data_IF_078706468799
#
_entry.id   IF_078706468799
#
_cell.length_a   1.000
_cell.length_b   1.000
_cell.length_c   1.000
_cell.angle_alpha   90.00
_cell.angle_beta   90.00
_cell.angle_gamma   90.00
#
_symmetry.space_group_name_H-M   'P 1'
#
loop_
_entity.id
_entity.type
_entity.pdbx_description
1 polymer ?
#
# COMPACT_ATOMS: atom_id res chain seq x y z
N UNK A 1 -8.26 -8.80 8.78
CA UNK A 1 -6.78 -9.50 8.79
C UNK A 1 -6.60 -10.92 10.01
N UNK A 2 -5.98 -11.78 9.88
CA UNK A 2 -5.77 -13.20 10.47
C UNK A 2 -4.97 -12.28 11.42
N UNK A 3 -5.70 -13.56 12.48
CA UNK A 3 -6.18 -14.97 12.05
C UNK A 3 -7.82 -15.10 11.83
N UNK A 4 -8.24 -15.62 10.53
CA UNK A 4 -9.56 -15.52 10.44
C UNK A 4 -10.42 -16.00 11.26
N UNK A 5 -11.96 -15.73 11.97
CA UNK A 5 -12.63 -16.14 12.44
C UNK A 5 -12.99 -17.81 11.80
N UNK A 6 -12.45 -18.43 11.03
CA UNK A 6 -12.80 -19.35 10.62
C UNK A 6 -12.52 -20.78 11.04
N UNK A 7 -13.21 -21.96 11.38
CA UNK A 7 -12.68 -23.19 11.51
C UNK A 7 -11.25 -23.73 11.36
N UNK A 8 -10.06 -24.21 12.62
CA UNK A 8 -8.84 -24.66 11.98
C UNK A 8 -9.34 -26.18 10.54
N UNK A 9 -8.75 -25.98 9.50
CA UNK A 9 -9.26 -27.40 8.80
C UNK A 9 -9.93 -26.56 7.88
N UNK A 10 -10.76 -25.14 7.59
CA UNK A 10 -10.93 -24.44 6.48
C UNK A 10 -10.42 -24.01 5.45
N UNK A 11 -9.31 -24.31 4.71
CA UNK A 11 -8.62 -24.33 4.06
C UNK A 11 -9.31 -23.56 2.63
N UNK A 12 -9.98 -23.91 2.22
CA UNK A 12 -10.96 -23.44 1.37
C UNK A 12 -11.78 -22.15 1.35
N UNK A 13 -11.89 -21.76 2.98
CA UNK A 13 -12.62 -20.30 3.12
C UNK A 13 -11.60 -19.54 3.49
N UNK A 14 -10.69 -20.07 4.26
CA UNK A 14 -8.92 -19.14 4.31
C UNK A 14 -8.50 -18.59 2.67
N UNK A 15 -8.25 -19.87 2.17
CA UNK A 15 -7.89 -19.58 0.66
C UNK A 15 -8.96 -18.56 -0.17
N UNK A 16 -10.07 -18.23 -0.47
CA UNK A 16 -11.28 -17.26 -0.48
C UNK A 16 -10.62 -15.61 0.38
N UNK A 17 -10.68 -16.09 1.16
CA UNK A 17 -10.40 -14.60 2.06
C UNK A 17 -9.06 -13.99 1.98
N UNK A 18 -8.07 -15.39 2.15
CA UNK A 18 -6.78 -14.65 1.40
C UNK A 18 -6.54 -13.71 0.29
N UNK A 19 -6.94 -14.60 -0.92
CA UNK A 19 -7.42 -13.57 -2.21
C UNK A 19 -8.47 -12.92 -2.35
N UNK A 20 -9.20 -12.84 -1.83
CA UNK A 20 -9.58 -11.41 -1.49
C UNK A 20 -9.17 -10.62 -0.69
N UNK A 21 -8.22 -10.54 0.29
CA UNK A 21 -7.44 -9.51 0.75
C UNK A 21 -6.53 -9.40 -0.13
N UNK A 22 -5.82 -9.98 -1.31
CA UNK A 22 -4.73 -9.65 -1.84
C UNK A 22 -5.53 -8.63 -3.16
N UNK A 23 -6.39 -9.40 -3.59
CA UNK A 23 -7.00 -9.02 -5.14
C UNK A 23 -7.73 -7.69 -4.54
N UNK A 24 -8.84 -7.63 -3.63
CA UNK A 24 -9.47 -6.84 -3.11
C UNK A 24 -10.88 -7.27 -3.80
N UNK A 25 -12.25 -5.97 -4.21
CA UNK A 25 -13.25 -6.72 -4.64
C UNK A 25 -12.72 -7.40 -6.08
N UNK A 26 -13.83 -8.50 -6.24
CA UNK A 26 -13.39 -9.51 -7.21
C UNK A 26 -14.68 -10.32 -7.83
N UNK A 27 -14.80 -10.00 -9.23
CA UNK A 27 -16.17 -10.49 -9.73
C UNK A 27 -15.92 -12.03 -9.04
N UNK A 28 -17.22 -12.27 -9.01
CA UNK A 28 -17.63 -13.78 -8.62
C UNK A 28 -17.39 -14.61 -9.96
N UNK A 29 -17.26 -14.31 -11.44
CA UNK A 29 -16.90 -15.33 -12.15
C UNK A 29 -15.71 -15.66 -12.48
N UNK A 30 -14.65 -14.96 -11.94
CA UNK A 30 -13.43 -14.73 -11.92
C UNK A 30 -12.74 -15.57 -10.14
N UNK A 31 -13.33 -15.40 -9.14
CA UNK A 31 -13.28 -16.44 -8.04
C UNK A 31 -13.49 -17.65 -8.51
N UNK A 32 -14.65 -17.66 -9.42
CA UNK A 32 -14.82 -19.66 -9.81
C UNK A 32 -13.99 -19.94 -10.74
N UNK A 33 -13.44 -19.33 -10.91
CA UNK A 33 -12.35 -19.56 -12.46
C UNK A 33 -11.21 -20.22 -11.62
N UNK A 34 -11.13 -19.49 -10.34
CA UNK A 34 -9.61 -19.81 -9.50
C UNK A 34 -9.62 -20.96 -8.80
N UNK A 35 -10.70 -20.82 -7.77
CA UNK A 35 -11.09 -21.59 -6.72
C UNK A 35 -12.05 -22.67 -6.99
N UNK A 36 -13.10 -22.68 -8.59
CA UNK A 36 -14.01 -23.92 -8.89
C UNK A 36 -15.22 -23.47 -8.67
N UNK A 37 -15.80 -24.37 -8.83
CA UNK A 37 -17.33 -24.20 -8.77
C UNK A 37 -17.98 -24.38 -7.81
N UNK A 38 -17.37 -24.60 -6.51
CA UNK A 38 -17.70 -24.61 -5.28
C UNK A 38 -17.58 -23.36 -4.29
N UNK A 39 -17.52 -22.49 -5.02
CA UNK A 39 -16.72 -20.90 -4.50
C UNK A 39 -17.92 -20.24 -3.75
N UNK A 40 -19.54 -20.18 -4.53
CA UNK A 40 -20.39 -19.48 -4.27
C UNK A 40 -21.31 -20.20 -3.29
N UNK A 41 -21.18 -20.86 -2.59
CA UNK A 41 -21.38 -21.51 -1.27
C UNK A 41 -20.47 -21.03 0.13
N UNK A 42 -19.25 -21.10 -0.47
CA UNK A 42 -18.09 -20.25 0.54
C UNK A 42 -18.74 -19.22 1.08
N UNK A 43 -19.06 -18.65 -0.22
CA UNK A 43 -18.47 -16.85 0.09
C UNK A 43 -20.12 -16.59 0.73
N UNK A 44 -21.13 -17.01 0.11
CA UNK A 44 -22.51 -17.22 1.21
C UNK A 44 -22.31 -17.38 2.80
N UNK A 45 -21.06 -18.28 2.91
CA UNK A 45 -20.97 -18.40 4.50
C UNK A 45 -19.77 -17.61 4.93
N UNK A 46 -18.95 -16.88 4.44
CA UNK A 46 -18.19 -16.36 4.65
C UNK A 46 -19.23 -14.75 4.83
N UNK A 47 -20.37 -14.24 3.85
CA UNK A 47 -21.40 -13.17 4.24
C UNK A 47 -21.88 -13.70 5.37
N UNK A 48 -22.35 -14.48 5.83
CA UNK A 48 -23.19 -15.23 6.98
C UNK A 48 -22.41 -14.17 8.49
N UNK A 49 -21.17 -14.48 8.14
CA UNK A 49 -20.14 -14.08 9.24
C UNK A 49 -19.69 -12.97 9.27
N UNK A 50 -19.90 -12.19 8.33
CA UNK A 50 -19.81 -10.85 8.25
C UNK A 50 -18.31 -10.49 7.51
N UNK A 51 -17.40 -11.50 6.94
CA UNK A 51 -16.27 -11.84 6.77
C UNK A 51 -16.07 -10.92 5.30
N UNK A 52 -17.58 -11.44 4.33
CA UNK A 52 -17.59 -10.86 3.04
C UNK A 52 -18.44 -10.40 2.68
N UNK A 53 -18.84 -9.17 1.87
CA UNK A 53 -19.72 -8.76 1.63
C UNK A 53 -19.73 -9.07 -0.17
N UNK A 54 -21.29 -9.47 -0.66
CA UNK A 54 -21.68 -9.97 -2.00
C UNK A 54 -22.38 -8.68 -2.58
N UNK A 55 -22.11 -8.13 -3.43
CA UNK A 55 -22.69 -6.60 -3.92
C UNK A 55 -23.32 -7.49 -5.25
N UNK A 56 -25.10 -7.13 -5.41
CA UNK A 56 -25.76 -7.81 -6.75
C UNK A 56 -25.47 -6.14 -7.84
N UNK A 57 -24.18 -6.73 -8.70
CA UNK A 57 -24.29 -5.94 -10.00
C UNK A 57 -23.53 -4.55 -9.29
N UNK A 58 -22.23 -4.40 -10.10
CA UNK A 58 -21.11 -2.92 -10.37
C UNK A 58 -22.24 -2.12 -10.53
N UNK A 59 -22.75 -1.38 -10.11
CA UNK A 59 -22.89 0.24 -9.87
C UNK A 59 -21.72 1.18 -10.17
N UNK A 60 -21.81 1.57 -11.05
CA UNK A 60 -20.88 2.18 -11.67
C UNK A 60 -20.89 3.48 -10.30
N UNK A 61 -19.91 3.77 -9.27
CA UNK A 61 -19.74 4.68 -8.36
C UNK A 61 -20.89 5.97 -9.35
N UNK A 62 -22.00 6.21 -9.24
CA UNK A 62 -22.60 7.52 -9.66
C UNK A 62 -22.04 8.32 -8.23
N UNK A 63 -21.51 9.60 -8.47
CA UNK A 63 -21.48 10.35 -7.50
C UNK A 63 -22.81 10.62 -7.04
N UNK A 64 -22.87 10.67 -5.76
CA UNK A 64 -24.10 10.69 -5.45
C UNK A 64 -24.62 12.41 -5.53
N UNK A 65 -25.70 12.44 -6.05
CA UNK A 65 -26.17 13.73 -6.39
C UNK A 65 -26.08 14.80 -5.00
N UNK A 66 -25.59 15.50 -5.06
CA UNK A 66 -24.81 16.41 -3.58
C UNK A 66 -25.69 16.11 -3.04
N UNK A 67 -25.76 14.83 -1.89
CA UNK A 67 -26.70 14.89 -0.51
C UNK A 67 -25.31 14.11 0.50
N UNK A 68 -25.08 15.50 1.37
CA UNK A 68 -24.11 15.27 2.04
C UNK A 68 -23.61 14.34 2.69
N UNK A 69 -23.01 13.21 2.17
CA UNK A 69 -22.23 12.59 3.39
C UNK A 69 -20.46 13.19 3.58
N UNK A 70 -20.80 13.95 4.64
CA UNK A 70 -19.26 14.90 5.07
C UNK A 70 -18.48 13.27 5.07
N UNK A 71 -17.26 13.02 4.83
CA UNK A 71 -16.23 12.13 5.02
C UNK A 71 -15.78 11.95 6.39
N UNK A 72 -14.85 11.28 6.99
CA UNK A 72 -14.83 10.55 7.95
C UNK A 72 -13.78 12.05 8.33
N UNK A 73 -14.25 12.40 9.37
CA UNK A 73 -13.12 13.78 9.55
C UNK A 73 -11.59 13.03 9.78
N UNK A 74 -10.98 13.99 8.88
CA UNK A 74 -9.45 13.25 9.46
C UNK A 74 -9.11 13.56 10.81
N UNK A 75 -7.85 12.51 11.73
CA UNK A 75 -7.13 12.93 12.72
C UNK A 75 -6.42 14.09 12.53
N UNK A 76 -6.54 15.09 13.74
CA UNK A 76 -4.99 16.24 13.48
C UNK A 76 -4.20 15.87 13.10
N UNK A 77 -3.43 16.60 12.51
CA UNK A 77 -2.28 16.59 12.13
C UNK A 77 -1.00 16.46 13.55
N UNK A 78 0.03 16.11 13.36
CA UNK A 78 0.71 16.19 14.76
C UNK A 78 1.99 17.80 13.92
N UNK A 79 2.51 17.98 14.78
CA UNK A 79 3.12 19.51 15.11
C UNK A 79 4.36 19.42 13.53
N UNK A 80 5.10 17.88 13.66
CA UNK A 80 6.05 17.87 12.27
C UNK A 80 4.96 17.33 11.15
N UNK A 81 3.68 16.79 11.28
CA UNK A 81 3.18 16.61 9.89
C UNK A 81 2.25 18.22 9.33
N UNK A 82 2.30 18.83 10.37
CA UNK A 82 1.83 20.49 9.92
C UNK A 82 3.03 21.05 9.28
N UNK A 83 3.86 21.33 9.74
CA UNK A 83 5.17 21.61 9.25
C UNK A 83 5.44 21.03 7.91
N UNK A 84 5.26 19.87 8.28
CA UNK A 84 5.61 19.35 6.48
C UNK A 84 4.67 19.58 5.58
N UNK A 85 3.43 19.88 6.12
CA UNK A 85 2.70 20.07 5.13
C UNK A 85 2.87 21.69 4.70
N UNK A 86 3.24 22.52 5.73
CA UNK A 86 3.87 24.17 5.11
C UNK A 86 4.65 23.89 4.26
N UNK A 87 5.51 23.20 4.45
CA UNK A 87 6.56 22.88 3.39
C UNK A 87 6.35 22.34 1.95
N UNK A 88 5.35 21.80 1.90
CA UNK A 88 4.56 20.90 0.72
C UNK A 88 3.66 21.60 0.05
N UNK A 89 2.53 22.51 0.54
CA UNK A 89 1.38 23.35 -0.24
C UNK A 89 1.97 24.42 -1.04
N UNK A 90 2.96 25.18 -0.79
CA UNK A 90 3.83 25.98 -1.64
C UNK A 90 3.99 25.49 -3.34
N UNK A 91 4.91 24.63 -2.94
CA UNK A 91 5.36 23.58 -4.14
C UNK A 91 3.77 22.47 -5.10
N UNK A 92 3.07 22.37 -4.06
CA UNK A 92 1.71 21.65 -4.56
C UNK A 92 1.01 23.05 -5.58
N UNK A 93 1.00 24.48 -4.72
CA UNK A 93 0.12 24.88 -5.63
C UNK A 93 1.03 26.22 -6.66
N UNK A 94 2.07 25.72 -6.52
CA UNK A 94 3.30 26.35 -7.61
C UNK A 94 4.47 25.22 -8.07
N UNK A 95 3.79 23.92 -8.56
CA UNK A 95 5.02 23.31 -8.63
C UNK A 95 6.09 24.16 -9.68
N UNK A 96 7.28 23.43 -8.63
CA UNK A 96 9.04 23.75 -9.29
C UNK A 96 9.47 22.56 -10.26
N UNK A 97 8.87 21.91 -10.66
CA UNK A 97 9.56 20.58 -11.37
C UNK A 97 10.36 19.95 -10.59
N UNK A 98 10.37 19.79 -8.94
CA UNK A 98 11.25 19.31 -8.34
C UNK A 98 10.31 18.40 -7.58
N UNK A 99 10.81 16.71 -7.41
CA UNK A 99 9.97 15.58 -6.89
C UNK A 99 9.97 16.40 -4.95
N UNK A 100 9.40 15.91 -4.31
CA UNK A 100 9.29 15.99 -2.78
C UNK A 100 9.91 14.89 -1.85
N UNK A 101 10.97 14.73 -1.25
CA UNK A 101 11.11 13.67 -0.40
C UNK A 101 10.25 13.27 1.24
N UNK A 102 9.53 13.00 1.27
CA UNK A 102 9.00 12.88 2.55
C UNK A 102 9.25 11.71 3.01
N UNK A 103 10.25 11.84 4.30
CA UNK A 103 11.21 11.07 4.92
C UNK A 103 10.46 10.51 6.12
N UNK A 104 9.69 9.42 6.54
CA UNK A 104 8.94 9.51 7.48
C UNK A 104 9.32 7.95 8.31
N UNK A 105 9.36 7.76 9.43
CA UNK A 105 9.73 6.53 10.17
C UNK A 105 8.32 5.48 9.98
N UNK A 106 8.28 4.21 10.32
CA UNK A 106 7.51 3.86 9.87
C UNK A 106 6.25 3.97 11.05
N UNK A 107 4.90 5.05 10.81
CA UNK A 107 4.24 4.62 12.10
C UNK A 107 4.33 6.55 11.81
N UNK A 108 5.06 6.95 11.11
CA UNK A 108 4.86 8.53 11.26
C UNK A 108 3.64 9.40 10.66
N UNK A 109 2.80 8.47 10.38
CA UNK A 109 1.57 9.12 9.59
C UNK A 109 1.76 9.79 8.27
N UNK A 110 2.42 9.08 7.26
CA UNK A 110 3.02 9.50 6.03
C UNK A 110 0.73 9.74 5.23
N UNK A 111 0.62 8.33 5.31
CA UNK A 111 -0.54 8.41 4.46
C UNK A 111 -1.40 9.89 4.98
N UNK A 112 -1.54 10.24 6.42
CA UNK A 112 -2.40 11.37 7.05
C UNK A 112 -2.01 12.75 6.06
N UNK A 113 -0.33 12.52 5.80
CA UNK A 113 0.15 14.05 5.17
C UNK A 113 -0.33 13.90 3.50
N UNK A 114 -0.39 12.52 3.16
CA UNK A 114 -1.06 12.63 1.60
C UNK A 114 -2.21 12.65 1.41
N UNK A 115 -3.44 12.48 2.36
CA UNK A 115 -4.77 12.64 1.99
C UNK A 115 -4.78 14.31 2.36
N UNK A 116 -4.20 15.25 3.18
CA UNK A 116 -4.09 16.71 3.46
C UNK A 116 -4.01 17.17 1.92
N UNK A 117 -2.44 16.64 1.27
CA UNK A 117 -1.98 16.99 -0.13
C UNK A 117 -3.26 16.68 -1.38
N UNK A 118 -4.00 15.50 -1.07
CA UNK A 118 -5.09 15.05 -2.03
C UNK A 118 -6.12 16.01 -1.72
N UNK A 119 -6.56 16.35 -0.25
CA UNK A 119 -7.28 17.21 -0.01
C UNK A 119 -7.46 18.93 -0.73
N UNK A 120 -6.03 19.78 -0.77
CA UNK A 120 -5.80 20.45 -1.02
C UNK A 120 -5.83 20.41 -2.99
N UNK A 121 -5.63 19.53 -3.38
CA UNK A 121 -5.70 18.78 -4.87
C UNK A 121 -7.03 19.00 -5.35
N UNK A 122 -7.90 18.08 -4.98
CA UNK A 122 -8.89 18.17 -5.63
C UNK A 122 -9.96 19.33 -4.85
N UNK A 123 -9.54 20.68 -4.11
CA UNK A 123 -10.18 21.69 -3.98
C UNK A 123 -9.03 23.09 -4.92
N UNK A 124 -8.56 22.25 -5.78
CA UNK A 124 -7.51 23.35 -7.53
C UNK A 124 -8.60 22.53 -8.44
N UNK A 125 -10.05 21.55 -8.27
CA UNK A 125 -10.71 20.89 -9.17
C UNK A 125 -9.40 19.60 -10.16
N UNK A 126 -8.19 19.41 -9.48
CA UNK A 126 -7.34 18.33 -10.13
C UNK A 126 -7.34 17.12 -9.53
N UNK A 127 -6.81 16.28 -10.34
CA UNK A 127 -6.54 14.91 -10.21
C UNK A 127 -5.64 14.50 -8.89
N UNK A 128 -5.99 12.95 -8.68
CA UNK A 128 -4.35 12.65 -7.98
C UNK A 128 -4.29 11.25 -8.19
N UNK A 129 -2.97 10.98 -8.10
CA UNK A 129 -2.67 9.83 -8.03
C UNK A 129 -1.91 9.31 -7.37
N UNK A 130 -2.34 7.59 -6.21
CA UNK A 130 -1.58 7.47 -5.67
C UNK A 130 -0.99 6.02 -5.95
N UNK A 131 0.02 5.96 -5.49
CA UNK A 131 1.19 4.75 -6.04
C UNK A 131 1.20 4.11 -4.57
N UNK A 132 1.51 2.72 -5.02
CA UNK A 132 2.16 1.87 -3.95
C UNK A 132 2.73 0.78 -4.41
N UNK A 133 3.54 0.51 -4.22
CA UNK A 133 4.65 -0.74 -4.62
C UNK A 133 3.45 -2.35 -4.89
N UNK A 134 2.55 -2.83 -3.65
CA UNK A 134 1.78 -3.99 -3.89
C UNK A 134 0.51 -3.67 -3.79
N UNK A 135 -0.42 -4.43 -4.49
CA UNK A 135 -1.64 -4.41 -4.58
C UNK A 135 -2.43 -4.16 -3.15
N UNK A 136 -1.71 -5.00 -2.28
CA UNK A 136 -2.23 -4.84 -0.43
C UNK A 136 -2.12 -3.54 -0.14
N UNK A 137 -0.80 -2.71 -0.10
CA UNK A 137 -1.08 -1.09 -0.33
C UNK A 137 -1.49 -0.28 -0.73
N UNK A 138 -1.88 -0.42 -1.89
CA UNK A 138 -2.56 0.30 -3.43
C UNK A 138 -3.81 0.66 -2.61
N UNK A 139 -4.36 -1.20 -2.11
CA UNK A 139 -5.89 -0.65 -1.22
C UNK A 139 -6.03 -0.19 -0.42
N UNK A 140 -5.28 -0.04 0.69
CA UNK A 140 -4.92 0.96 2.04
C UNK A 140 -4.67 1.78 1.17
N UNK A 141 -4.22 2.58 0.63
CA UNK A 141 -4.63 4.26 0.29
C UNK A 141 -5.78 4.35 -0.17
N UNK A 142 -6.64 3.43 -0.97
CA UNK A 142 -7.44 3.53 -1.44
C UNK A 142 -8.72 3.59 -0.95
N UNK A 143 -8.71 2.97 0.59
CA UNK A 143 -9.42 2.62 1.25
C UNK A 143 -9.32 3.72 2.36
N UNK A 144 -8.32 4.19 2.76
CA UNK A 144 -7.79 5.67 3.28
C UNK A 144 -8.67 6.97 2.12
N UNK A 145 -8.45 6.53 0.83
CA UNK A 145 -9.17 7.85 0.21
C UNK A 145 -10.80 7.61 0.05
N UNK A 146 -11.61 6.53 0.23
CA UNK A 146 -12.40 6.67 -0.19
C UNK A 146 -13.42 6.89 1.47
N UNK A 147 -12.61 6.85 2.34
CA UNK A 147 -13.00 7.04 3.39
C UNK A 147 -13.22 8.97 3.97
N UNK A 148 -12.05 9.43 3.71
CA UNK A 148 -11.46 10.86 3.34
C UNK A 148 -12.55 11.64 2.56
N UNK A 149 -12.80 11.21 1.37
CA UNK A 149 -13.04 11.96 0.50
C UNK A 149 -14.00 10.98 -0.81
N UNK A 150 -15.34 10.47 0.07
CA UNK A 150 -15.96 9.44 -0.44
C UNK A 150 -16.65 9.98 -2.00
N UNK A 151 -17.17 12.09 -1.62
CA UNK A 151 -17.52 12.24 -3.19
C UNK A 151 -16.55 12.21 -4.47
N UNK A 152 -15.53 12.25 -4.19
CA UNK A 152 -14.46 12.19 -5.48
C UNK A 152 -14.27 10.58 -5.77
N UNK A 153 -15.15 9.69 -5.37
CA UNK A 153 -15.24 8.34 -5.40
C UNK A 153 -14.11 7.43 -6.35
N UNK A 154 -13.41 7.19 -5.42
CA UNK A 154 -11.44 7.27 -5.64
C UNK A 154 -11.70 5.69 -6.32
N UNK A 155 -10.91 6.07 -6.84
CA UNK A 155 -10.68 4.34 -7.92
C UNK A 155 -9.41 3.70 -7.65
N UNK A 156 -9.48 2.36 -7.51
CA UNK A 156 -8.58 1.39 -7.67
C UNK A 156 -7.76 1.16 -8.47
N UNK A 157 -7.01 0.56 -9.04
CA UNK A 157 -6.19 0.41 -10.58
C UNK A 157 -4.68 -0.42 -10.39
N UNK A 158 -4.93 -1.64 -10.40
CA UNK A 158 -3.57 -3.01 -10.80
C UNK A 158 -3.92 -3.73 -11.10
N UNK A 159 -3.08 -4.86 -12.12
CA UNK A 159 -2.63 -5.13 -13.03
C UNK A 159 -3.77 -6.46 -12.82
N UNK A 160 -3.73 -7.09 -11.53
CA UNK A 160 -4.40 -8.03 -11.71
C UNK A 160 -6.00 -8.16 -11.53
N UNK A 161 -6.36 -6.70 -11.96
CA UNK A 161 -7.96 -6.59 -11.85
C UNK A 161 -8.68 -7.59 -12.98
N UNK A 162 -10.20 -7.53 -12.75
CA UNK A 162 -10.88 -8.32 -13.83
C UNK A 162 -10.52 -6.88 -15.01
N UNK A 163 -10.64 -7.62 -16.48
CA UNK A 163 -10.55 -6.84 -18.00
C UNK A 163 -11.34 -5.40 -17.29
N UNK A 164 -12.70 -5.69 -17.34
CA UNK A 164 -13.80 -5.08 -17.61
C UNK A 164 -13.63 -3.92 -16.19
N UNK A 165 -13.19 -4.52 -15.00
CA UNK A 165 -12.80 -2.94 -13.80
C UNK A 165 -11.61 -2.30 -14.09
N UNK A 166 -10.83 -2.99 -15.29
CA UNK A 166 -9.45 -1.58 -15.09
C UNK A 166 -10.19 -1.12 -16.43
N UNK A 167 -11.11 -1.50 -17.22
CA UNK A 167 -11.58 -0.64 -18.47
C UNK A 167 -12.27 1.10 -17.85
N UNK A 168 -13.11 0.47 -16.54
CA UNK A 168 -14.00 1.24 -16.02
C UNK A 168 -13.35 2.16 -15.76
N UNK A 169 -11.78 1.97 -14.68
CA UNK A 169 -11.03 2.36 -13.76
C UNK A 169 -10.39 3.52 -15.20
N UNK A 170 -9.84 2.98 -16.38
CA UNK A 170 -9.26 3.93 -17.30
C UNK A 170 -9.97 5.08 -17.88
N UNK A 171 -11.64 4.17 -18.31
CA UNK A 171 -12.69 5.65 -19.03
C UNK A 171 -12.81 6.68 -17.39
N UNK A 172 -12.73 6.29 -16.45
CA UNK A 172 -12.96 7.04 -15.33
C UNK A 172 -12.01 8.21 -14.61
N UNK A 173 -10.53 7.38 -14.92
CA UNK A 173 -9.38 7.94 -15.05
C UNK A 173 -9.09 9.36 -15.91
N UNK A 174 -10.09 9.68 -17.29
CA UNK A 174 -9.63 9.66 -18.23
C UNK A 174 -11.10 11.19 -18.26
N UNK A 175 -11.68 11.05 -17.32
CA UNK A 175 -13.30 11.90 -17.28
C UNK A 175 -12.32 13.29 -16.71
N UNK A 176 -12.89 14.51 -17.74
CA UNK A 176 -12.28 15.62 -17.17
C UNK A 176 -13.65 16.23 -16.33
N UNK A 177 -14.97 15.53 -16.25
CA UNK A 177 -16.30 16.32 -15.61
C UNK A 177 -15.90 16.24 -14.31
N UNK A 178 -14.85 15.75 -13.71
CA UNK A 178 -14.60 15.63 -11.87
C UNK A 178 -13.37 15.33 -11.67
N UNK A 179 -12.68 15.88 -10.75
CA UNK A 179 -11.57 15.43 -9.92
C UNK A 179 -11.74 14.43 -9.83
N UNK A 180 -10.74 13.12 -10.19
CA UNK A 180 -10.78 11.83 -9.72
C UNK A 180 -9.45 11.68 -8.99
N UNK A 181 -9.34 10.55 -7.71
CA UNK A 181 -8.42 10.27 -7.06
C UNK A 181 -8.29 8.42 -7.35
N UNK A 182 -6.78 8.54 -8.09
CA UNK A 182 -6.69 7.52 -8.43
C UNK A 182 -5.68 6.64 -7.91
N UNK A 183 -6.40 5.31 -6.94
CA UNK A 183 -5.08 4.34 -6.03
C UNK A 183 -4.44 3.57 -6.58
N UNK A 184 -3.36 2.86 -6.80
CA UNK A 184 -2.87 1.97 -7.45
C UNK A 184 -1.36 0.89 -7.82
N UNK A 185 -1.26 0.79 -8.31
CA UNK A 185 0.52 -0.39 -8.67
C UNK A 185 1.39 0.91 -9.54
N UNK A 186 2.08 0.61 -9.89
CA UNK A 186 3.03 1.00 -11.10
C UNK A 186 1.80 0.92 -12.04
N UNK A 187 1.17 -0.48 -12.17
CA UNK A 187 -0.16 -0.11 -13.57
C UNK A 187 -0.85 1.22 -13.66
N UNK A 188 -0.98 1.75 -12.75
CA UNK A 188 -1.73 3.22 -12.71
C UNK A 188 -1.23 4.24 -13.63
N UNK A 189 0.33 4.30 -13.89
CA UNK A 189 1.22 5.34 -14.66
C UNK A 189 0.37 5.88 -15.67
N UNK A 190 -0.01 4.31 -16.42
CA UNK A 190 -0.06 4.86 -18.52
C UNK A 190 -1.64 5.21 -17.99
N UNK A 191 -2.64 5.12 -17.01
CA UNK A 191 -3.29 5.75 -17.26
C UNK A 191 -3.81 6.95 -18.15
N UNK A 192 -4.53 7.34 -18.67
CA UNK A 192 -4.46 8.44 -19.51
C UNK A 192 -4.88 9.63 -18.65
N UNK A 193 -4.32 10.76 -19.28
CA UNK A 193 -3.98 12.10 -18.00
C UNK A 193 -5.25 13.19 -18.16
N UNK A 194 -5.67 13.24 -16.98
CA UNK A 194 -6.95 14.49 -16.74
C UNK A 194 -6.02 15.40 -16.09
N UNK A 195 -6.27 16.33 -15.52
CA UNK A 195 -5.58 17.53 -14.96
C UNK A 195 -4.72 16.68 -13.93
N UNK A 196 -3.80 16.44 -13.60
CA UNK A 196 -3.37 15.82 -12.40
C UNK A 196 -2.46 16.58 -11.83
N UNK A 197 -2.75 17.05 -10.73
CA UNK A 197 -1.96 18.10 -9.88
C UNK A 197 -1.07 17.04 -8.31
N UNK A 198 -1.24 16.09 -8.40
CA UNK A 198 -0.32 15.44 -7.22
C UNK A 198 -0.09 13.93 -7.80
N UNK A 199 1.06 13.21 -7.63
CA UNK A 199 1.29 11.99 -7.97
C UNK A 199 2.03 11.40 -6.56
N UNK A 200 1.42 10.54 -5.80
CA UNK A 200 2.40 9.86 -4.60
C UNK A 200 2.65 8.94 -4.84
N UNK A 201 4.14 8.31 -4.72
CA UNK A 201 4.70 7.10 -4.80
C UNK A 201 5.01 6.89 -3.25
N UNK A 202 4.54 5.96 -2.65
CA UNK A 202 4.68 5.58 -1.39
C UNK A 202 5.65 4.33 -1.27
N UNK A 203 6.70 3.79 -0.30
CA UNK A 203 7.60 3.00 -0.22
C UNK A 203 8.44 3.47 -2.07
N UNK A 204 8.99 4.31 -2.50
CA UNK A 204 9.12 5.10 -3.33
C UNK A 204 10.48 4.13 -3.62
N UNK A 205 11.27 3.36 -2.54
CA UNK A 205 12.25 2.49 -2.32
C UNK A 205 12.26 1.12 -3.21
N UNK A 206 10.92 0.52 -2.74
CA UNK A 206 10.85 -0.85 -3.44
C UNK A 206 10.90 -1.47 -5.21
N UNK A 207 11.74 -2.16 -5.12
CA UNK A 207 11.53 -2.87 -6.33
C UNK A 207 10.74 -2.83 -6.91
N UNK A 208 9.80 -3.16 -7.06
CA UNK A 208 8.75 -3.46 -7.81
C UNK A 208 8.08 -2.29 -8.53
N UNK A 209 8.42 -1.12 -8.43
CA UNK A 209 8.16 0.22 -8.95
C UNK A 209 9.00 -0.11 -10.08
N UNK A 210 9.84 -1.43 -10.39
CA UNK A 210 10.89 -1.48 -11.83
C UNK A 210 9.63 -2.32 -12.35
N UNK A 211 9.65 -1.96 -13.60
CA UNK A 211 9.28 -2.95 -14.59
C UNK A 211 10.74 -3.50 -15.38
N UNK A 212 10.36 -4.74 -15.33
CA UNK A 212 11.73 -5.37 -16.00
C UNK A 212 11.37 -6.22 -17.52
N UNK A 213 10.17 -7.11 -17.40
CA UNK A 213 9.10 -7.23 -18.50
C UNK A 213 8.88 -6.65 -19.57
N UNK A 214 8.64 -6.97 -20.97
CA UNK A 214 8.07 -6.13 -21.84
C UNK A 214 8.81 -5.06 -22.41
N UNK A 215 8.17 -3.76 -21.86
CA UNK A 215 8.73 -2.84 -22.19
C UNK A 215 9.43 -2.20 -20.30
N UNK A 216 10.79 -2.11 -20.62
CA UNK A 216 11.63 -1.98 -18.88
C UNK A 216 11.14 -0.51 -19.07
N UNK A 217 11.02 0.00 -17.68
CA UNK A 217 10.86 1.35 -17.49
C UNK A 217 10.91 1.26 -15.31
N UNK A 218 11.97 2.44 -15.09
CA UNK A 218 11.29 3.12 -13.81
C UNK A 218 9.83 3.85 -13.19
N UNK A 219 9.42 3.05 -12.33
CA UNK A 219 7.70 4.00 -12.12
C UNK A 219 8.39 5.58 -11.68
N UNK A 220 9.83 5.50 -10.90
CA UNK A 220 9.57 6.93 -10.15
C UNK A 220 10.42 8.15 -11.62
N UNK A 221 10.79 7.75 -12.48
CA UNK A 221 11.26 8.16 -13.68
C UNK A 221 10.39 8.79 -14.63
N UNK A 222 8.66 8.10 -14.97
CA UNK A 222 7.55 8.04 -15.38
C UNK A 222 6.82 8.66 -14.76
N UNK A 223 6.59 8.58 -13.54
CA UNK A 223 6.18 9.98 -12.47
C UNK A 223 6.43 11.09 -12.55
N UNK A 224 7.84 11.36 -12.39
CA UNK A 224 8.45 12.51 -12.54
C UNK A 224 8.27 13.11 -14.27
N UNK A 225 8.76 12.51 -15.26
CA UNK A 225 8.18 13.22 -16.47
C UNK A 225 6.60 13.35 -16.45
N UNK A 226 5.65 12.55 -16.06
CA UNK A 226 3.95 13.01 -16.16
C UNK A 226 3.90 14.16 -15.30
N UNK A 227 5.04 14.01 -13.95
CA UNK A 227 4.46 15.34 -13.03
C UNK A 227 4.82 16.71 -13.94
N UNK A 228 5.74 16.76 -14.41
CA UNK A 228 6.55 17.70 -15.47
C UNK A 228 5.67 18.20 -16.05
N UNK A 229 4.89 17.10 -16.95
CA UNK A 229 4.50 17.46 -18.12
C UNK A 229 2.64 18.39 -17.74
N UNK A 230 2.32 17.27 -16.89
CA UNK A 230 1.33 18.14 -15.95
C UNK A 230 1.22 19.81 -15.27
N UNK A 231 2.73 19.80 -14.94
CA UNK A 231 2.28 20.58 -13.55
C UNK A 231 1.76 20.48 -12.34
N UNK A 232 2.31 18.87 -11.56
CA UNK A 232 1.60 18.26 -10.91
C UNK A 232 3.48 17.77 -9.75
N UNK A 233 2.92 18.36 -8.61
CA UNK A 233 3.87 17.96 -7.40
C UNK A 233 4.18 16.44 -7.41
N UNK A 234 5.20 15.93 -7.40
CA UNK A 234 5.49 14.54 -6.81
C UNK A 234 6.11 14.45 -5.88
N UNK A 235 5.18 13.39 -4.94
CA UNK A 235 5.73 13.12 -3.29
C UNK A 235 6.58 11.69 -3.75
N UNK A 236 7.43 11.74 -3.06
CA UNK A 236 8.78 10.41 -2.90
C UNK A 236 8.09 9.86 -1.38
N UNK A 237 7.30 9.12 -0.99
CA UNK A 237 7.47 8.89 0.49
C UNK A 237 8.12 7.35 1.08
N UNK A 238 9.07 7.10 1.60
CA UNK A 238 9.80 6.50 2.35
C UNK A 238 10.10 6.24 3.88
N UNK A 239 10.22 5.75 4.47
CA UNK A 239 10.75 5.09 5.68
C UNK A 239 12.38 4.87 5.63
N UNK A 240 12.75 4.55 4.57
CA UNK A 240 14.05 3.87 4.00
C UNK A 240 14.92 3.98 2.70
N UNK A 241 14.58 5.27 2.45
CA UNK A 241 14.63 5.95 0.72
C UNK A 241 15.77 4.91 -0.13
N UNK A 242 15.32 4.88 -1.11
CA UNK A 242 16.58 4.66 -2.28
C UNK A 242 17.79 5.56 -2.00
N UNK A 243 19.07 4.81 -2.10
CA UNK A 243 20.44 5.82 -2.15
C UNK A 243 20.45 7.20 -3.16
N UNK A 244 19.97 6.57 -4.70
CA UNK A 244 19.68 7.65 -5.32
C UNK A 244 18.35 9.20 -4.77
N UNK A 245 17.47 8.87 -4.15
CA UNK A 245 16.67 9.50 -4.03
C UNK A 245 16.97 10.36 -2.68
N UNK A 246 17.84 9.80 -1.75
CA UNK A 246 18.15 10.30 -0.58
C UNK A 246 19.66 11.20 -0.92
N UNK A 247 20.40 10.63 -2.03
CA UNK A 247 21.86 11.40 -2.67
C UNK A 247 21.21 12.80 -3.00
N UNK A 248 20.17 12.70 -3.45
CA UNK A 248 19.72 13.70 -4.73
C UNK A 248 18.75 14.94 -3.78
N UNK A 249 17.89 14.07 -2.76
CA UNK A 249 17.99 15.29 -1.23
C UNK A 249 18.73 15.93 -0.76
N UNK A 250 19.76 15.23 -0.52
CA UNK A 250 20.94 16.06 0.53
C UNK A 250 21.74 17.08 -1.02
N UNK A 251 21.22 16.90 -2.36
CA UNK A 251 21.99 17.72 -2.95
C UNK A 251 21.43 18.88 -3.87
N UNK A 252 19.73 18.81 -2.54
CA UNK A 252 18.97 20.05 -3.30
C UNK A 252 17.97 19.75 -4.19
N UNK A 253 18.08 18.63 -5.12
CA UNK A 253 17.10 18.20 -6.30
C UNK A 253 15.83 17.53 -5.97
N UNK A 254 16.49 17.37 -4.56
CA UNK A 254 14.68 16.82 -4.42
C UNK A 254 14.79 16.99 -2.81
N UNK A 255 13.88 18.35 -2.82
CA UNK A 255 13.79 18.95 -1.32
C UNK A 255 12.82 17.86 -0.47
N UNK A 256 13.37 17.56 1.09
CA UNK A 256 13.10 16.51 2.09
C UNK A 256 12.23 17.10 3.28
N UNK A 257 11.05 16.68 3.70
CA UNK A 257 10.28 16.91 4.70
C UNK A 257 10.88 15.68 5.68
N UNK A 258 10.51 15.67 6.84
CA UNK A 258 10.97 14.29 7.53
C UNK A 258 10.11 14.33 8.90
N UNK A 259 9.90 13.78 9.22
CA UNK A 259 8.95 12.95 10.49
C UNK A 259 9.50 12.32 11.14
N UNK A 260 9.64 12.06 11.69
CA UNK A 260 10.86 11.72 13.07
C UNK A 260 9.89 10.87 13.92
N UNK A 261 8.91 11.11 14.08
CA UNK A 261 7.98 10.94 15.61
C UNK A 261 7.40 9.58 15.28
N UNK A 262 6.53 8.74 15.71
CA UNK A 262 5.68 7.67 15.08
C UNK A 262 4.39 8.53 15.62
N UNK A 263 3.28 8.10 15.16
CA UNK A 263 2.02 9.09 15.93
C UNK A 263 1.55 7.83 16.91
N UNK A 264 1.33 8.18 18.42
CA UNK A 264 1.07 7.18 19.25
C UNK A 264 2.16 7.25 20.20
N UNK A 265 3.07 7.33 20.25
CA UNK A 265 4.36 7.41 21.14
C UNK A 265 4.93 6.16 20.72
N UNK A 266 4.89 4.90 20.24
CA UNK A 266 5.29 3.47 20.53
C UNK A 266 6.73 3.85 19.97
N UNK A 267 7.71 3.38 21.20
CA UNK A 267 8.44 2.99 21.01
C UNK A 267 9.53 2.07 19.94
N UNK A 268 10.65 2.05 19.28
CA UNK A 268 11.43 1.09 18.92
C UNK A 268 11.34 0.20 19.81
N UNK A 269 11.53 -1.65 19.31
CA UNK A 269 11.54 -2.78 19.61
C UNK A 269 13.19 -2.69 20.42
N UNK A 270 13.61 -3.49 21.17
CA UNK A 270 14.94 -3.69 21.34
C UNK A 270 15.56 -4.70 19.86
N UNK A 271 16.90 -3.96 19.98
CA UNK A 271 17.39 -4.93 18.68
C UNK A 271 18.88 -6.05 19.54
N UNK A 272 18.29 -6.93 19.56
CA UNK A 272 19.38 -7.60 19.93
C UNK A 272 20.15 -8.37 18.56
N UNK A 273 21.75 -8.08 18.48
CA UNK A 273 22.75 -8.34 17.34
C UNK A 273 23.16 -9.44 17.58
N UNK A 274 22.70 -11.00 16.90
CA UNK A 274 23.59 -12.14 17.27
C UNK A 274 24.70 -12.11 16.07
N UNK A 275 26.23 -12.45 16.36
CA UNK A 275 27.11 -12.52 15.40
C UNK A 275 27.19 -14.13 15.47
N UNK A 276 27.00 -14.37 13.70
CA UNK A 276 27.40 -16.10 13.09
C UNK A 276 28.52 -16.50 13.30
N UNK A 277 29.17 -15.67 13.17
CA UNK A 277 30.65 -15.77 12.85
C UNK A 277 31.55 -16.54 13.79
N UNK A 278 31.02 -16.68 15.03
CA UNK A 278 31.35 -17.54 16.01
C UNK A 278 30.33 -18.32 16.72
N UNK A 279 29.16 -18.60 16.29
CA UNK A 279 28.13 -19.04 16.94
C UNK A 279 28.18 -20.62 16.43
N UNK A 280 28.23 -21.49 17.25
CA UNK A 280 28.00 -22.91 16.80
C UNK A 280 26.76 -23.14 16.85
N UNK A 281 26.64 -24.24 16.05
CA UNK A 281 25.76 -24.36 15.77
C UNK A 281 23.64 -24.09 15.63
N UNK A 282 23.55 -23.79 14.13
CA UNK A 282 22.05 -23.73 14.12
C UNK A 282 21.00 -24.44 14.55
N UNK A 283 20.31 -24.24 15.30
CA UNK A 283 18.93 -25.19 16.00
C UNK A 283 18.23 -25.32 15.17
N UNK A 284 17.61 -26.50 14.76
CA UNK A 284 16.88 -27.20 13.97
C UNK A 284 15.44 -26.75 14.11
N UNK A 285 14.57 -26.03 13.70
CA UNK A 285 13.74 -25.84 13.72
C UNK A 285 12.39 -26.75 12.98
N UNK A 286 12.67 -28.08 13.45
CA UNK A 286 11.73 -29.18 12.74
C UNK A 286 12.73 -29.67 12.05
N UNK A 287 13.69 -30.01 12.20
CA UNK A 287 14.30 -31.39 11.19
C UNK A 287 13.46 -33.31 10.67
N UNK A 288 13.39 -33.09 9.80
CA UNK A 288 13.29 -34.82 9.47
C UNK A 288 13.51 -35.61 10.21
N UNK A 289 13.85 -36.41 11.48
CA UNK A 289 14.71 -37.41 11.88
C UNK A 289 15.31 -38.32 11.59
N UNK A 290 14.43 -38.54 10.39
CA UNK A 290 14.75 -39.82 9.20
C UNK A 290 16.14 -39.15 8.46
N UNK A 291 16.26 -37.99 7.95
CA UNK A 291 17.38 -37.82 6.82
C UNK A 291 18.84 -37.19 7.61
N UNK A 292 18.62 -36.96 8.54
CA UNK A 292 20.00 -36.50 9.49
C UNK A 292 20.49 -35.04 8.85
N UNK A 293 19.88 -34.41 8.14
CA UNK A 293 20.34 -32.92 7.82
C UNK A 293 20.16 -32.00 8.75
N UNK A 294 21.02 -31.67 9.68
CA UNK A 294 20.38 -30.93 10.73
C UNK A 294 20.69 -29.41 10.32
N UNK A 295 20.26 -28.65 9.06
CA UNK A 295 20.94 -27.24 8.68
C UNK A 295 19.81 -26.22 9.08
N UNK A 296 20.31 -26.13 10.27
CA UNK A 296 19.55 -25.22 11.19
C UNK A 296 19.58 -23.92 10.44
N UNK A 297 18.36 -23.41 11.17
CA UNK A 297 17.81 -21.88 9.97
C UNK A 297 17.94 -20.63 11.31
N UNK A 298 17.71 -20.83 12.58
CA UNK A 298 17.82 -20.38 13.69
C UNK A 298 18.70 -20.59 14.72
N UNK A 299 19.81 -19.53 15.33
CA UNK A 299 20.20 -19.71 16.41
C UNK A 299 19.52 -19.80 17.53
N UNK A 300 20.37 -20.35 18.37
CA UNK A 300 19.85 -20.91 19.40
C UNK A 300 18.98 -19.49 20.53
N UNK A 301 19.78 -18.48 20.35
CA UNK A 301 19.09 -17.40 21.04
C UNK A 301 17.41 -17.16 20.46
N UNK A 302 17.62 -16.96 19.20
CA UNK A 302 16.62 -16.64 18.36
C UNK A 302 15.51 -17.84 18.58
N UNK A 303 15.91 -19.07 18.55
CA UNK A 303 15.33 -19.90 19.68
C UNK A 303 14.36 -20.01 20.41
N UNK A 304 15.24 -19.91 21.12
CA UNK A 304 14.92 -19.69 22.91
C UNK A 304 13.99 -17.99 23.04
N UNK A 305 14.37 -16.92 22.59
CA UNK A 305 13.43 -16.20 22.02
C UNK A 305 11.78 -16.67 21.60
N UNK A 306 11.96 -17.02 20.33
CA UNK A 306 10.71 -17.45 19.75
C UNK A 306 9.94 -18.55 20.95
N UNK A 307 10.61 -19.35 21.72
CA UNK A 307 9.58 -20.60 22.73
C UNK A 307 9.42 -19.35 23.30
N UNK A 308 10.11 -18.38 24.16
CA UNK A 308 9.48 -17.29 25.25
C UNK A 308 8.11 -16.18 24.84
N UNK A 309 8.29 -16.21 23.98
CA UNK A 309 7.49 -15.58 23.19
C UNK A 309 5.85 -16.23 22.99
N UNK A 310 5.86 -17.22 22.11
CA UNK A 310 5.18 -18.14 22.12
C UNK A 310 4.33 -18.48 23.78
N UNK A 311 5.23 -19.09 24.39
CA UNK A 311 4.92 -19.67 25.76
C UNK A 311 4.23 -18.50 26.20
N UNK A 312 4.54 -17.10 25.96
CA UNK A 312 3.54 -15.94 26.55
C UNK A 312 2.36 -15.50 25.97
N UNK A 313 2.23 -16.32 24.65
CA UNK A 313 0.70 -16.15 23.98
C UNK A 313 1.13 -15.34 22.96
N UNK A 314 1.79 -14.20 23.20
CA UNK A 314 2.22 -13.64 22.33
C UNK A 314 2.36 -14.17 20.44
N UNK A 315 2.69 -13.00 19.55
CA UNK A 315 2.89 -13.87 18.40
C UNK A 315 4.32 -13.10 17.62
N UNK A 316 5.46 -14.58 16.70
CA UNK A 316 6.19 -14.03 16.73
C UNK A 316 6.27 -13.75 15.20
N UNK A 317 7.34 -12.89 14.60
CA UNK A 317 7.02 -13.01 12.98
C UNK A 317 8.70 -13.20 12.79
N UNK A 318 9.05 -14.63 11.77
CA UNK A 318 10.03 -14.72 11.09
C UNK A 318 10.31 -14.13 10.03
N UNK A 319 11.22 -13.53 9.66
CA UNK A 319 12.38 -13.30 8.38
C UNK A 319 13.23 -14.08 7.71
N UNK A 320 12.93 -14.98 6.79
CA UNK A 320 14.25 -15.70 6.22
C UNK A 320 14.17 -15.09 4.90
N UNK A 321 15.74 -14.51 4.63
CA UNK A 321 15.98 -14.14 3.06
C UNK A 321 16.60 -15.37 2.86
N UNK A 322 16.17 -16.38 2.57
CA UNK A 322 16.69 -17.39 1.93
C UNK A 322 15.76 -18.43 0.75
N UNK A 323 16.22 -18.12 -0.37
CA UNK A 323 15.93 -18.63 -1.53
C UNK A 323 15.81 -20.27 -1.15
N UNK A 324 14.93 -21.35 -1.39
CA UNK A 324 14.42 -22.73 -1.14
C UNK A 324 15.32 -22.90 -2.21
#
# INVERSE_FOLDING_TARGET
DPPWPVRPGAAKQMAVLDLLCDLGPTALSDLKKRLGPGTLPILRRLCGLGLVRLDEGGEACVPPAASGVAGEDLPKLTDEQEAALAELAPALARPDGLARLVYGVTGSGKTRLYLELVRLTLAQGRQVLLLAPEVALAAKLHRAAVRAFPQACPVLYHGYQPPAAREQAFVRAGSENAPVIVAGTRSALPLPPGDIGLIVLDEEHDGAFKQEDRLPYQAKEVAFFRANQSGALLVLGSATPDVKTFYAAKAGQAPMVRLASRVGGGGLPAIELVDMRGAGKLTAVAGNRETGDRTGVLTDRAAAALAETVAAGDQAMILLNRRG
#
